data_IF_655044536352
#
_entry.id   IF_655044536352
#
_cell.length_a   1.000
_cell.length_b   1.000
_cell.length_c   1.000
_cell.angle_alpha   90.00
_cell.angle_beta   90.00
_cell.angle_gamma   90.00
#
_symmetry.space_group_name_H-M   'P 1'
#
loop_
_entity.id
_entity.type
_entity.pdbx_description
1 polymer ?
#
# COMPACT_ATOMS: atom_id res chain seq x y z
N UNK A 1 -43.34 -39.57 -30.06
CA UNK A 1 -43.39 -40.45 -28.22
C UNK A 1 -41.97 -40.95 -27.95
N UNK A 2 -41.44 -41.72 -28.57
CA UNK A 2 -40.10 -42.31 -28.10
C UNK A 2 -39.12 -41.17 -28.00
N UNK A 3 -38.76 -40.99 -29.40
CA UNK A 3 -37.67 -40.42 -30.11
C UNK A 3 -37.87 -38.52 -29.18
N UNK A 4 -39.23 -38.37 -28.71
CA UNK A 4 -39.10 -37.59 -28.19
C UNK A 4 -38.81 -37.25 -26.59
N UNK A 5 -39.10 -38.19 -25.52
CA UNK A 5 -38.72 -38.62 -24.71
C UNK A 5 -37.71 -39.26 -24.64
N UNK A 6 -36.82 -39.94 -25.78
CA UNK A 6 -34.87 -39.32 -25.55
C UNK A 6 -34.31 -38.16 -25.69
N UNK A 7 -35.11 -37.44 -26.26
CA UNK A 7 -34.52 -35.97 -26.66
C UNK A 7 -34.79 -35.18 -25.48
N UNK A 8 -35.59 -35.18 -24.92
CA UNK A 8 -36.28 -34.51 -23.38
C UNK A 8 -34.98 -35.11 -22.14
N UNK A 9 -34.89 -36.55 -22.41
CA UNK A 9 -33.80 -37.20 -21.38
C UNK A 9 -32.33 -36.83 -22.02
N UNK A 10 -31.69 -36.89 -22.90
CA UNK A 10 -30.31 -36.09 -23.21
C UNK A 10 -30.35 -34.56 -22.80
N UNK A 11 -31.44 -33.55 -23.01
CA UNK A 11 -31.58 -32.45 -23.01
C UNK A 11 -31.42 -32.03 -21.14
N UNK A 12 -32.30 -32.52 -20.70
CA UNK A 12 -32.47 -32.48 -19.27
C UNK A 12 -31.14 -33.45 -18.99
N UNK A 13 -30.20 -34.26 -19.00
CA UNK A 13 -29.08 -34.84 -18.28
C UNK A 13 -27.40 -33.65 -19.24
N UNK A 14 -27.91 -33.07 -20.06
CA UNK A 14 -27.02 -31.81 -20.92
C UNK A 14 -27.09 -30.72 -19.80
N UNK A 15 -28.60 -30.11 -20.02
CA UNK A 15 -28.35 -28.98 -18.93
C UNK A 15 -28.17 -29.43 -17.40
N UNK A 16 -28.17 -30.24 -16.48
CA UNK A 16 -27.92 -30.81 -15.37
C UNK A 16 -26.50 -30.90 -15.37
N UNK A 17 -25.83 -31.55 -16.30
CA UNK A 17 -24.36 -31.48 -15.92
C UNK A 17 -23.23 -30.23 -16.51
N UNK A 18 -24.34 -29.87 -17.69
CA UNK A 18 -23.86 -28.10 -17.80
C UNK A 18 -23.57 -27.10 -16.57
N UNK A 19 -24.96 -27.39 -15.88
CA UNK A 19 -24.95 -26.09 -14.81
C UNK A 19 -23.91 -26.53 -13.64
N UNK A 20 -23.57 -27.98 -13.41
CA UNK A 20 -23.08 -28.94 -12.62
C UNK A 20 -21.39 -28.08 -12.88
N UNK A 21 -20.93 -28.33 -14.06
CA UNK A 21 -19.54 -27.89 -14.30
C UNK A 21 -19.51 -26.47 -14.55
N UNK A 22 -20.56 -25.28 -15.05
CA UNK A 22 -20.83 -24.01 -14.69
C UNK A 22 -20.21 -23.53 -13.15
N UNK A 23 -21.39 -24.18 -11.98
CA UNK A 23 -21.21 -23.54 -10.65
C UNK A 23 -19.55 -24.23 -10.33
N UNK A 24 -18.48 -25.35 -10.63
CA UNK A 24 -17.38 -25.83 -10.82
C UNK A 24 -17.23 -24.97 -10.70
N UNK A 25 -16.53 -24.48 -12.11
CA UNK A 25 -15.83 -22.98 -12.79
C UNK A 25 -16.13 -21.73 -12.32
N UNK A 26 -17.37 -21.41 -11.01
CA UNK A 26 -17.55 -20.26 -10.76
C UNK A 26 -16.81 -19.91 -8.78
N UNK A 27 -16.92 -21.50 -9.00
CA UNK A 27 -16.06 -21.25 -7.10
C UNK A 27 -14.52 -21.25 -7.52
N UNK A 28 -14.24 -19.86 -6.27
CA UNK A 28 -12.45 -19.75 -5.93
C UNK A 28 -11.67 -20.98 -6.29
N UNK A 29 -10.50 -20.76 -6.69
CA UNK A 29 -9.50 -21.72 -7.13
C UNK A 29 -9.48 -22.60 -5.80
N UNK A 30 -9.43 -21.99 -4.36
CA UNK A 30 -9.21 -22.71 -3.14
C UNK A 30 -10.35 -24.15 -2.99
N UNK A 31 -11.71 -23.58 -3.90
CA UNK A 31 -12.81 -24.54 -3.15
C UNK A 31 -12.58 -25.54 -4.69
N UNK A 32 -11.98 -25.11 -5.47
CA UNK A 32 -12.66 -25.90 -6.54
C UNK A 32 -11.60 -27.32 -6.80
N UNK A 33 -10.93 -27.81 -5.55
CA UNK A 33 -10.43 -29.20 -5.19
C UNK A 33 -11.09 -30.25 -4.83
N UNK A 34 -12.08 -29.76 -4.06
CA UNK A 34 -13.36 -30.38 -3.30
C UNK A 34 -14.32 -30.58 -4.02
N UNK A 35 -14.71 -29.95 -5.01
CA UNK A 35 -16.36 -29.91 -6.11
C UNK A 35 -15.88 -31.21 -7.27
N UNK A 36 -16.43 -32.03 -7.43
CA UNK A 36 -15.99 -33.01 -9.07
C UNK A 36 -16.72 -32.30 -9.48
N UNK A 37 -15.85 -31.90 -10.84
CA UNK A 37 -16.60 -31.62 -12.51
C UNK A 37 -17.43 -32.09 -13.13
N UNK A 38 -17.10 -33.79 -12.63
CA UNK A 38 -17.94 -34.56 -13.67
C UNK A 38 -19.01 -35.44 -12.57
N UNK A 39 -20.01 -35.95 -12.54
CA UNK A 39 -20.95 -36.75 -11.83
C UNK A 39 -21.14 -38.04 -12.31
N UNK A 40 -21.00 -39.02 -11.32
CA UNK A 40 -21.35 -40.08 -11.26
C UNK A 40 -22.21 -40.83 -11.91
N UNK A 41 -22.22 -42.53 -12.85
CA UNK A 41 -23.35 -42.54 -13.38
C UNK A 41 -24.42 -43.02 -13.13
N UNK A 42 -23.84 -42.99 -11.38
CA UNK A 42 -25.09 -43.73 -10.44
C UNK A 42 -26.46 -42.04 -10.24
N UNK A 43 -25.41 -41.17 -9.78
CA UNK A 43 -25.98 -39.76 -9.53
C UNK A 43 -26.84 -39.01 -10.78
N UNK A 44 -26.37 -39.74 -12.18
CA UNK A 44 -26.97 -38.90 -13.18
C UNK A 44 -27.91 -39.95 -13.53
N UNK A 45 -28.21 -41.28 -13.26
CA UNK A 45 -29.40 -41.89 -13.49
C UNK A 45 -30.04 -41.43 -12.61
N UNK A 46 -29.53 -41.49 -11.22
CA UNK A 46 -31.11 -41.15 -10.08
C UNK A 46 -31.88 -40.25 -10.06
N UNK A 47 -30.60 -38.97 -10.41
CA UNK A 47 -31.49 -37.64 -11.31
C UNK A 47 -32.44 -37.50 -12.28
N UNK A 48 -32.32 -38.30 -13.26
CA UNK A 48 -33.26 -38.50 -14.79
C UNK A 48 -34.25 -39.56 -13.93
N UNK A 49 -34.27 -40.34 -13.46
CA UNK A 49 -35.42 -40.84 -12.88
C UNK A 49 -36.14 -39.97 -12.27
N UNK A 50 -36.00 -38.84 -10.89
CA UNK A 50 -36.60 -38.21 -10.55
C UNK A 50 -36.95 -37.36 -11.13
N UNK A 51 -36.73 -36.93 -12.62
CA UNK A 51 -37.26 -36.19 -13.51
C UNK A 51 -38.66 -36.60 -13.87
N UNK A 52 -38.34 -38.15 -14.33
CA UNK A 52 -39.27 -38.96 -14.76
C UNK A 52 -39.19 -40.30 -14.93
N UNK A 53 -40.15 -41.01 -14.24
CA UNK A 53 -39.74 -42.65 -14.03
C UNK A 53 -39.58 -43.71 -15.30
N UNK A 54 -40.19 -42.87 -16.49
CA UNK A 54 -40.18 -43.35 -17.73
C UNK A 54 -38.79 -43.55 -18.35
N UNK A 55 -37.96 -41.96 -17.55
CA UNK A 55 -36.59 -42.21 -18.19
C UNK A 55 -35.49 -43.50 -18.30
N UNK A 56 -36.07 -44.03 -16.81
CA UNK A 56 -35.01 -45.36 -16.29
C UNK A 56 -34.83 -46.42 -17.22
N UNK A 57 -35.78 -46.72 -18.35
CA UNK A 57 -35.59 -47.69 -19.13
C UNK A 57 -34.55 -47.17 -20.43
N UNK A 58 -34.68 -45.93 -20.53
CA UNK A 58 -33.99 -45.24 -22.05
C UNK A 58 -32.59 -44.90 -21.36
N UNK A 59 -32.30 -44.61 -20.29
CA UNK A 59 -30.75 -44.21 -20.05
C UNK A 59 -29.55 -44.76 -20.33
N UNK A 60 -30.28 -46.03 -20.31
CA UNK A 60 -28.52 -47.29 -20.77
C UNK A 60 -28.57 -47.01 -22.55
N UNK A 61 -29.88 -46.92 -23.33
CA UNK A 61 -30.06 -47.05 -24.72
C UNK A 61 -29.57 -45.59 -25.17
N UNK A 62 -29.91 -44.74 -24.84
CA UNK A 62 -29.02 -43.03 -24.92
C UNK A 62 -28.04 -43.08 -24.74
N UNK A 63 -27.15 -43.48 -23.80
CA UNK A 63 -25.64 -43.35 -23.39
C UNK A 63 -24.60 -44.32 -24.93
N UNK A 64 -25.44 -45.56 -24.64
CA UNK A 64 -25.34 -46.91 -26.09
C UNK A 64 -25.50 -46.11 -27.53
N UNK A 65 -26.16 -45.06 -27.72
CA UNK A 65 -26.43 -44.16 -28.86
C UNK A 65 -25.49 -43.17 -29.05
N UNK A 66 -25.11 -42.69 -27.87
CA UNK A 66 -23.81 -41.93 -27.98
C UNK A 66 -22.22 -42.32 -28.16
N UNK A 67 -22.42 -43.23 -27.55
CA UNK A 67 -20.93 -43.94 -28.20
C UNK A 67 -20.63 -44.87 -28.98
N UNK A 68 -21.60 -45.22 -29.60
CA UNK A 68 -21.92 -45.63 -31.60
C UNK A 68 -21.85 -44.69 -32.18
N UNK A 69 -22.34 -43.32 -32.26
CA UNK A 69 -22.54 -42.57 -32.81
C UNK A 69 -21.25 -41.73 -33.23
N UNK A 70 -20.62 -41.52 -31.68
CA UNK A 70 -19.44 -40.37 -32.12
C UNK A 70 -19.49 -39.53 -32.08
N UNK A 71 -20.29 -38.54 -31.56
CA UNK A 71 -20.86 -37.22 -32.24
C UNK A 71 -20.83 -36.24 -30.67
N UNK A 72 -20.08 -35.21 -31.23
CA UNK A 72 -20.06 -34.33 -29.72
C UNK A 72 -21.51 -33.86 -28.94
N UNK A 73 -22.21 -34.62 -28.41
CA UNK A 73 -23.30 -34.18 -27.90
C UNK A 73 -23.56 -33.11 -27.01
N UNK A 74 -22.41 -32.70 -26.63
CA UNK A 74 -22.49 -31.92 -25.45
C UNK A 74 -22.03 -32.37 -24.16
N UNK A 75 -22.05 -33.84 -24.08
CA UNK A 75 -21.55 -34.81 -22.82
C UNK A 75 -20.36 -35.93 -23.03
N UNK A 76 -19.95 -35.62 -22.37
CA UNK A 76 -18.19 -36.34 -22.47
C UNK A 76 -18.68 -37.80 -21.43
N UNK A 77 -18.34 -38.96 -21.56
CA UNK A 77 -18.22 -39.96 -20.93
C UNK A 77 -17.01 -40.69 -20.66
N UNK A 78 -16.50 -40.75 -19.21
CA UNK A 78 -15.31 -41.28 -18.69
C UNK A 78 -15.28 -42.60 -18.21
N UNK A 79 -14.01 -43.24 -18.56
CA UNK A 79 -14.16 -44.18 -18.16
C UNK A 79 -13.21 -44.71 -16.38
N UNK A 80 -12.73 -45.90 -16.33
CA UNK A 80 -11.85 -46.45 -15.43
C UNK A 80 -10.61 -45.63 -16.24
N UNK A 81 -10.22 -45.16 -17.26
CA UNK A 81 -8.75 -44.12 -17.69
C UNK A 81 -9.82 -42.56 -18.76
N UNK A 82 -9.33 -42.16 -17.45
CA UNK A 82 -9.68 -41.01 -18.17
C UNK A 82 -9.41 -40.05 -19.51
N UNK A 83 -8.03 -41.11 -19.97
CA UNK A 83 -7.68 -40.73 -21.36
C UNK A 83 -7.87 -41.11 -22.63
N UNK A 84 -8.88 -42.14 -22.45
CA UNK A 84 -9.15 -43.66 -23.02
C UNK A 84 -10.38 -43.11 -23.10
N UNK A 85 -11.46 -43.72 -24.79
CA UNK A 85 -12.71 -43.01 -25.45
C UNK A 85 -12.99 -44.75 -24.76
N UNK A 86 -14.07 -44.28 -24.41
CA UNK A 86 -15.57 -45.47 -23.75
C UNK A 86 -15.87 -46.16 -25.01
N UNK A 87 -15.76 -47.80 -25.00
CA UNK A 87 -16.51 -48.15 -26.30
C UNK A 87 -17.40 -48.97 -25.87
N UNK A 88 -17.84 -49.06 -23.88
CA UNK A 88 -19.07 -49.88 -23.70
C UNK A 88 -19.20 -49.27 -22.93
N UNK A 89 -21.24 -49.09 -22.83
CA UNK A 89 -21.80 -48.21 -21.27
C UNK A 89 -21.21 -49.01 -20.32
N UNK A 90 -20.85 -49.90 -19.63
CA UNK A 90 -20.40 -51.09 -18.87
C UNK A 90 -19.12 -50.33 -18.06
N UNK A 91 -18.45 -49.42 -19.12
CA UNK A 91 -17.01 -48.93 -18.86
C UNK A 91 -17.61 -47.82 -18.18
N UNK A 92 -18.70 -47.12 -17.99
CA UNK A 92 -18.68 -45.81 -18.19
C UNK A 92 -19.15 -45.61 -16.58
N UNK A 93 -17.45 -44.84 -15.71
CA UNK A 93 -17.53 -44.65 -14.28
C UNK A 93 -18.77 -42.94 -14.22
N UNK A 94 -17.99 -41.85 -14.73
CA UNK A 94 -18.58 -40.51 -14.59
C UNK A 94 -19.23 -40.14 -16.21
N UNK A 95 -19.86 -38.92 -16.16
CA UNK A 95 -20.03 -37.86 -16.92
C UNK A 95 -19.85 -36.63 -17.05
N UNK A 96 -19.26 -35.73 -17.31
CA UNK A 96 -19.07 -34.52 -17.80
C UNK A 96 -19.89 -33.84 -18.83
N UNK A 97 -19.73 -32.79 -18.59
CA UNK A 97 -20.67 -31.67 -19.58
C UNK A 97 -18.96 -31.09 -20.63
N UNK A 98 -18.83 -31.11 -21.59
CA UNK A 98 -18.23 -30.28 -22.56
C UNK A 98 -18.55 -28.59 -22.58
N UNK A 99 -19.99 -28.70 -22.53
CA UNK A 99 -19.79 -26.76 -22.72
C UNK A 99 -20.74 -26.45 -21.18
N UNK A 100 -19.93 -25.94 -20.10
CA UNK A 100 -20.23 -25.61 -19.29
C UNK A 100 -21.26 -24.27 -18.95
N UNK A 101 -22.45 -24.17 -18.47
CA UNK A 101 -23.42 -22.86 -18.53
C UNK A 101 -23.61 -22.32 -17.11
N UNK A 102 -22.65 -21.42 -17.16
CA UNK A 102 -22.27 -20.38 -15.90
C UNK A 102 -23.75 -19.63 -16.38
N UNK A 103 -23.86 -19.21 -14.73
CA UNK A 103 -25.32 -18.36 -14.60
C UNK A 103 -24.62 -16.97 -15.09
N UNK A 104 -25.89 -16.09 -14.77
CA UNK A 104 -25.19 -14.41 -15.18
C UNK A 104 -24.63 -14.27 -14.14
N UNK A 105 -25.10 -14.28 -12.81
CA UNK A 105 -24.47 -14.01 -11.05
C UNK A 105 -22.72 -14.48 -11.11
N UNK A 106 -22.66 -15.66 -12.08
CA UNK A 106 -21.15 -15.55 -11.77
C UNK A 106 -20.46 -14.74 -12.91
N UNK A 107 -20.88 -15.10 -13.88
CA UNK A 107 -20.14 -13.70 -15.30
C UNK A 107 -19.81 -12.35 -14.69
N UNK A 108 -21.58 -11.99 -14.22
CA UNK A 108 -21.15 -10.87 -13.40
C UNK A 108 -20.46 -10.42 -12.40
N UNK A 109 -20.30 -11.24 -11.07
CA UNK A 109 -19.60 -11.42 -9.92
C UNK A 109 -17.78 -11.33 -10.66
N UNK A 110 -17.48 -12.51 -11.13
CA UNK A 110 -16.35 -12.42 -11.67
C UNK A 110 -15.56 -11.14 -12.64
N UNK A 111 -16.33 -10.21 -13.84
CA UNK A 111 -16.23 -9.30 -14.28
C UNK A 111 -16.49 -7.97 -13.46
N UNK A 112 -17.15 -7.98 -12.93
CA UNK A 112 -17.05 -7.01 -11.83
C UNK A 112 -16.20 -6.82 -10.91
N UNK A 113 -15.55 -7.69 -9.88
CA UNK A 113 -14.70 -7.94 -9.22
C UNK A 113 -13.51 -7.57 -9.69
N UNK A 114 -13.12 -8.26 -10.33
CA UNK A 114 -11.94 -7.88 -11.76
C UNK A 114 -11.46 -6.83 -11.93
N UNK A 115 -12.79 -5.73 -12.82
CA UNK A 115 -12.90 -4.53 -13.15
C UNK A 115 -12.99 -3.48 -11.84
N UNK A 116 -13.24 -3.60 -10.69
CA UNK A 116 -13.51 -3.00 -9.40
C UNK A 116 -11.83 -2.76 -9.11
N UNK A 117 -11.40 -4.34 -8.87
CA UNK A 117 -10.30 -3.89 -8.25
C UNK A 117 -9.31 -3.31 -9.23
N UNK A 118 -9.65 -3.42 -10.35
CA UNK A 118 -8.21 -2.77 -11.87
C UNK A 118 -8.35 -1.29 -11.05
N UNK A 119 -9.84 -0.45 -11.31
CA UNK A 119 -10.06 0.96 -11.41
C UNK A 119 -9.91 1.10 -9.64
N UNK A 120 -9.96 0.42 -8.53
CA UNK A 120 -9.59 0.83 -7.42
C UNK A 120 -8.01 1.33 -7.25
N UNK A 121 -7.20 0.21 -8.01
CA UNK A 121 -5.55 -0.07 -7.77
C UNK A 121 -5.23 1.07 -8.69
N UNK A 122 -5.82 1.90 -9.59
CA UNK A 122 -5.11 2.82 -10.38
C UNK A 122 -5.91 4.08 -9.70
N UNK A 123 -6.62 4.48 -8.76
CA UNK A 123 -7.38 5.00 -7.92
C UNK A 123 -6.41 5.60 -6.86
N UNK A 124 -5.73 4.21 -6.37
CA UNK A 124 -5.01 4.54 -5.04
C UNK A 124 -3.22 5.46 -5.77
N UNK A 125 -2.89 4.70 -6.87
CA UNK A 125 -1.71 5.08 -7.41
C UNK A 125 -1.58 6.64 -7.96
N UNK A 126 -2.79 7.00 -8.41
CA UNK A 126 -3.17 8.40 -8.63
C UNK A 126 -3.42 9.36 -7.11
N UNK A 127 -3.98 8.91 -6.17
CA UNK A 127 -4.76 9.52 -5.04
C UNK A 127 -3.03 9.86 -4.17
N UNK A 128 -2.15 8.19 -4.29
CA UNK A 128 -0.43 8.80 -3.55
C UNK A 128 0.16 9.55 -4.02
N UNK A 129 0.10 9.69 -5.69
CA UNK A 129 1.22 10.78 -6.43
C UNK A 129 0.68 12.40 -6.07
N UNK A 130 -0.81 12.13 -6.41
CA UNK A 130 -1.89 13.45 -5.52
C UNK A 130 -1.34 14.07 -4.03
N UNK A 131 -1.15 13.16 -3.18
CA UNK A 131 -0.78 13.37 -1.64
C UNK A 131 1.05 13.48 -1.21
N UNK A 132 1.58 13.02 -2.38
CA UNK A 132 3.28 13.28 -2.45
C UNK A 132 3.01 15.04 -3.10
N UNK A 133 2.65 14.86 -3.73
CA UNK A 133 2.72 15.82 -4.73
C UNK A 133 2.52 17.47 -3.56
N UNK A 134 1.35 17.02 -3.11
CA UNK A 134 1.03 18.34 -1.90
C UNK A 134 1.88 18.38 -0.93
N UNK A 135 2.24 17.22 -0.30
CA UNK A 135 3.04 16.56 0.65
C UNK A 135 4.54 17.88 0.62
N UNK A 136 5.00 17.41 -1.40
CA UNK A 136 6.22 18.28 -1.41
C UNK A 136 6.26 19.56 -1.30
N UNK A 137 4.68 19.90 -1.70
CA UNK A 137 4.39 21.41 -2.15
C UNK A 137 4.35 22.19 -0.74
N UNK A 138 3.99 21.45 0.31
CA UNK A 138 3.78 21.64 1.56
C UNK A 138 4.94 21.91 2.30
N UNK A 139 6.07 21.16 2.03
CA UNK A 139 7.29 21.38 2.94
C UNK A 139 8.01 22.07 1.66
N UNK A 140 7.94 22.32 0.43
CA UNK A 140 8.85 23.41 -0.14
C UNK A 140 8.15 24.90 0.55
N UNK A 141 6.90 24.71 0.80
CA UNK A 141 5.95 26.08 1.26
C UNK A 141 6.61 26.22 2.91
N UNK A 142 6.49 25.50 3.51
CA UNK A 142 7.68 25.95 4.55
C UNK A 142 9.19 26.61 4.64
N UNK A 143 9.95 25.48 4.22
CA UNK A 143 10.77 25.92 3.67
C UNK A 143 11.47 27.76 3.38
N UNK A 144 10.32 27.97 2.54
CA UNK A 144 10.30 29.39 1.81
C UNK A 144 10.05 30.52 2.82
N UNK A 145 9.21 29.69 4.14
CA UNK A 145 8.78 31.01 5.32
C UNK A 145 9.57 31.14 6.10
N UNK A 146 10.59 29.87 6.78
CA UNK A 146 11.42 30.09 7.61
C UNK A 146 12.72 31.24 7.04
N UNK A 147 13.25 30.67 5.60
CA UNK A 147 14.10 31.17 5.01
C UNK A 147 13.81 32.74 5.30
N UNK A 148 12.37 33.09 4.63
CA UNK A 148 12.03 34.66 4.72
C UNK A 148 11.74 35.04 6.21
N UNK A 149 12.02 34.49 6.97
CA UNK A 149 12.08 35.08 8.71
C UNK A 149 13.44 35.21 9.17
N UNK A 150 13.91 34.41 8.46
CA UNK A 150 15.47 34.67 8.58
C UNK A 150 15.90 35.77 8.50
N UNK A 151 15.58 36.09 7.10
CA UNK A 151 16.15 37.48 6.25
C UNK A 151 15.29 38.84 6.48
N UNK A 152 14.13 38.65 7.34
CA UNK A 152 13.56 39.82 7.86
C UNK A 152 14.41 39.79 9.17
N UNK A 153 14.77 39.26 10.11
CA UNK A 153 15.41 38.91 11.41
C UNK A 153 16.84 39.60 10.74
N UNK A 154 17.48 39.37 10.00
CA UNK A 154 18.68 39.88 9.49
C UNK A 154 18.90 41.30 9.12
N UNK A 155 17.90 41.68 8.75
CA UNK A 155 17.88 43.07 8.35
C UNK A 155 17.51 44.20 9.01
N UNK A 156 16.85 43.50 10.03
CA UNK A 156 16.51 44.50 11.85
C UNK A 156 18.13 44.13 12.17
N UNK A 157 18.66 43.14 11.91
CA UNK A 157 20.15 43.66 13.20
C UNK A 157 21.35 44.17 12.07
N UNK A 158 21.45 44.25 10.81
CA UNK A 158 22.06 45.26 10.05
C UNK A 158 21.44 46.71 9.82
N UNK A 159 20.44 46.95 10.31
CA UNK A 159 19.33 48.22 10.07
C UNK A 159 19.62 49.04 12.04
N UNK A 160 20.14 48.30 12.89
CA UNK A 160 20.47 48.85 14.14
C UNK A 160 22.23 49.01 14.48
N UNK A 161 22.87 48.59 13.72
CA UNK A 161 24.43 48.40 13.40
C UNK A 161 24.38 49.44 12.48
N UNK A 162 23.73 49.59 11.53
CA UNK A 162 24.13 50.93 10.81
C UNK A 162 23.67 52.36 11.17
N UNK A 163 22.96 52.34 11.91
CA UNK A 163 22.37 53.26 12.75
C UNK A 163 23.44 53.59 13.86
N UNK A 164 23.44 52.84 14.51
CA UNK A 164 24.66 53.28 15.76
C UNK A 164 26.29 53.32 15.11
N UNK A 165 26.55 53.08 13.74
CA UNK A 165 27.89 53.04 13.18
C UNK A 165 27.47 54.82 12.70
N UNK A 166 26.58 55.26 12.46
CA UNK A 166 26.25 56.67 11.90
C UNK A 166 27.02 57.61 13.20
N UNK A 167 25.59 57.23 14.54
CA UNK A 167 26.08 57.70 15.79
C UNK A 167 27.04 58.20 16.41
N UNK A 168 28.21 56.68 15.97
CA UNK A 168 29.74 56.98 16.32
C UNK A 168 30.70 57.58 15.64
N UNK A 169 30.31 57.79 14.13
CA UNK A 169 30.76 58.90 13.45
C UNK A 169 30.73 60.38 13.38
N UNK A 170 29.08 60.80 14.38
CA UNK A 170 28.79 61.65 14.40
C UNK A 170 29.71 62.17 15.86
N UNK A 171 30.00 61.56 16.70
CA UNK A 171 30.76 61.69 18.29
C UNK A 171 31.65 60.76 18.24
N UNK A 172 33.00 61.66 18.32
CA UNK A 172 33.83 61.15 18.93
C UNK A 172 33.97 60.13 19.88
N UNK A 173 33.39 60.06 20.81
CA UNK A 173 33.19 59.38 22.05
C UNK A 173 32.11 58.67 22.07
N UNK A 174 32.19 58.10 21.27
CA UNK A 174 31.63 56.92 21.34
C UNK A 174 32.36 55.53 20.73
N UNK A 175 32.09 54.79 21.97
CA UNK A 175 32.83 53.18 21.50
C UNK A 175 32.39 52.64 20.17
N UNK A 176 33.29 52.03 19.37
CA UNK A 176 32.76 51.47 17.97
C UNK A 176 32.42 49.88 18.07
N UNK A 177 32.50 49.22 19.25
CA UNK A 177 31.96 48.15 19.44
C UNK A 177 30.52 48.11 19.96
N UNK A 178 29.42 47.38 19.93
CA UNK A 178 28.22 47.19 20.66
C UNK A 178 28.30 45.77 21.31
N UNK A 179 27.91 45.92 22.52
CA UNK A 179 28.14 44.18 23.48
C UNK A 179 26.83 43.46 22.29
N UNK A 180 27.11 41.94 22.27
CA UNK A 180 25.79 41.40 21.90
C UNK A 180 24.98 41.44 22.77
N UNK A 181 24.43 41.32 23.78
CA UNK A 181 23.20 41.93 24.58
C UNK A 181 22.77 42.85 24.34
N UNK A 182 23.31 44.10 23.99
CA UNK A 182 22.60 45.36 24.02
C UNK A 182 21.79 45.24 22.57
N UNK A 183 22.58 44.77 21.47
CA UNK A 183 22.00 44.48 20.25
C UNK A 183 20.38 43.02 20.12
N UNK A 184 20.70 42.42 20.87
CA UNK A 184 19.52 41.39 21.30
C UNK A 184 17.96 42.45 21.93
N UNK A 185 19.17 42.80 23.12
CA UNK A 185 17.89 44.00 23.70
C UNK A 185 17.12 45.07 22.74
N UNK A 186 17.75 45.63 21.85
CA UNK A 186 17.16 46.34 20.71
C UNK A 186 15.87 45.89 19.76
N UNK A 187 16.10 44.20 19.97
CA UNK A 187 15.35 44.00 18.52
C UNK A 187 14.03 42.64 19.23
N UNK A 188 14.19 43.04 20.62
CA UNK A 188 12.80 42.31 21.64
C UNK A 188 12.44 43.47 22.13
N UNK A 189 11.12 43.84 22.12
CA UNK A 189 10.02 44.25 22.66
C UNK A 189 9.99 44.46 24.06
N UNK A 190 9.89 45.65 24.86
CA UNK A 190 9.84 44.83 26.62
C UNK A 190 8.85 44.18 26.79
N UNK A 191 7.71 44.02 26.10
CA UNK A 191 6.73 42.88 26.72
C UNK A 191 6.76 41.50 26.38
N UNK A 192 7.71 41.47 25.32
CA UNK A 192 8.07 39.90 25.42
C UNK A 192 9.51 38.90 26.43
N UNK A 193 9.81 40.20 27.35
CA UNK A 193 10.95 40.08 28.53
C UNK A 193 10.59 39.42 29.73
N UNK A 194 9.50 39.18 30.06
CA UNK A 194 8.77 38.80 31.31
C UNK A 194 8.10 37.39 30.87
N UNK A 195 8.12 36.98 29.98
CA UNK A 195 7.84 35.59 29.41
C UNK A 195 9.12 34.50 29.75
N UNK A 196 10.41 35.17 29.19
CA UNK A 196 11.46 34.54 29.34
C UNK A 196 12.19 34.20 30.88
N UNK A 197 11.57 35.57 31.39
CA UNK A 197 11.99 35.19 33.28
C UNK A 197 10.78 34.28 33.84
N UNK A 198 9.58 34.03 33.36
CA UNK A 198 8.79 33.77 34.43
C UNK A 198 9.26 31.86 34.10
N UNK A 199 10.08 31.21 33.61
CA UNK A 199 10.30 29.80 33.59
C UNK A 199 12.09 29.55 34.40
N UNK A 200 12.49 30.56 34.75
CA UNK A 200 14.01 30.68 35.60
C UNK A 200 13.63 30.95 37.05
N UNK A 201 13.11 29.70 37.94
CA UNK A 201 13.58 30.09 39.52
C UNK A 201 14.58 29.74 39.90
N UNK A 202 15.40 30.91 40.02
CA UNK A 202 16.89 30.63 41.03
C UNK A 202 17.26 32.02 41.21
N UNK A 203 16.86 32.41 42.82
CA UNK A 203 16.96 33.44 43.28
C UNK A 203 18.82 33.88 43.93
N UNK A 204 19.49 33.25 43.22
CA UNK A 204 20.64 33.02 43.93
C UNK A 204 21.74 33.43 42.98
N UNK A 205 22.60 34.21 41.96
CA UNK A 205 23.00 34.54 41.08
C UNK A 205 22.75 36.08 40.32
N UNK A 206 22.90 37.10 42.00
CA UNK A 206 23.26 38.12 41.62
C UNK A 206 24.37 38.97 42.67
N UNK A 207 25.12 37.67 43.42
CA UNK A 207 26.56 38.30 44.09
C UNK A 207 27.91 37.59 43.66
N UNK A 208 27.85 37.00 42.44
CA UNK A 208 29.52 36.28 42.23
C UNK A 208 29.85 37.20 40.76
N UNK A 209 29.43 38.28 40.40
CA UNK A 209 30.69 38.74 39.54
C UNK A 209 31.28 39.93 40.15
N UNK A 210 32.43 39.46 41.59
CA UNK A 210 33.61 40.01 41.49
C UNK A 210 34.47 38.92 40.52
N UNK A 211 35.24 39.68 39.94
CA UNK A 211 36.58 39.10 39.22
C UNK A 211 37.47 38.71 39.97
N UNK A 212 38.61 37.83 39.43
CA UNK A 212 38.42 36.98 38.32
C UNK A 212 40.25 35.60 38.81
N UNK A 213 39.89 34.39 38.30
CA UNK A 213 40.53 33.40 38.61
C UNK A 213 40.09 32.15 38.14
N UNK A 214 41.24 31.71 37.05
CA UNK A 214 41.73 30.23 36.89
C UNK A 214 40.49 29.85 35.66
N UNK A 215 41.30 29.98 34.66
CA UNK A 215 41.12 29.26 33.19
C UNK A 215 41.80 27.81 33.42
N UNK A 216 40.93 26.83 34.27
CA UNK A 216 41.49 25.38 34.34
C UNK A 216 40.55 24.68 34.94
N UNK A 217 39.13 25.01 34.79
CA UNK A 217 38.19 23.94 35.34
C UNK A 217 37.01 23.97 34.70
N UNK A 218 37.11 23.96 33.15
CA UNK A 218 35.16 23.21 32.99
C UNK A 218 35.47 22.40 31.78
N UNK A 219 36.53 21.23 31.50
CA UNK A 219 36.33 20.65 30.43
C UNK A 219 35.82 19.02 31.51
N UNK A 220 34.73 18.79 31.98
CA UNK A 220 34.16 17.63 32.42
C UNK A 220 32.84 17.78 31.57
N UNK A 221 32.29 18.18 31.22
CA UNK A 221 30.91 18.29 31.15
C UNK A 221 29.89 18.37 29.29
N UNK A 222 30.53 17.62 28.37
CA UNK A 222 30.02 17.54 27.16
C UNK A 222 30.07 15.78 26.68
N UNK A 223 29.15 15.05 27.00
CA UNK A 223 29.42 14.17 25.85
C UNK A 223 28.64 14.06 24.91
N UNK A 224 29.68 14.49 23.59
CA UNK A 224 29.74 14.16 21.87
C UNK A 224 30.72 13.76 21.50
N UNK A 225 30.71 12.72 21.00
CA UNK A 225 31.89 12.16 20.61
C UNK A 225 32.61 12.65 18.83
N UNK A 226 32.24 13.87 18.41
CA UNK A 226 32.62 14.16 17.25
C UNK A 226 33.93 15.14 17.03
N UNK A 227 34.14 15.70 18.15
CA UNK A 227 34.99 17.02 17.51
C UNK A 227 36.43 16.82 18.54
N UNK A 228 37.06 15.88 18.40
CA UNK A 228 38.43 15.65 18.96
C UNK A 228 39.58 15.35 18.31
N UNK A 229 39.62 15.91 16.54
CA UNK A 229 40.84 15.60 16.27
C UNK A 229 41.31 17.00 15.55
N UNK A 230 40.41 18.10 15.93
CA UNK A 230 40.96 19.59 15.51
C UNK A 230 42.49 20.43 16.18
N UNK A 231 42.50 19.71 17.97
CA UNK A 231 43.22 20.17 18.59
C UNK A 231 44.10 19.49 19.39
N UNK A 232 45.32 18.26 18.70
CA UNK A 232 46.32 17.94 19.06
C UNK A 232 47.30 18.61 17.76
N UNK A 233 48.43 19.24 18.58
CA UNK A 233 49.37 20.66 18.17
C UNK A 233 50.65 19.32 17.41
N UNK A 234 51.24 19.83 16.18
CA UNK A 234 52.43 20.62 16.82
C UNK A 234 53.44 21.61 15.78
N UNK A 235 53.25 22.82 16.66
CA UNK A 235 54.85 23.49 16.06
C UNK A 235 56.05 23.12 16.38
N UNK A 236 56.74 22.86 15.03
CA UNK A 236 58.36 23.09 15.28
C UNK A 236 58.68 22.62 13.59
N UNK A 237 58.77 23.56 12.90
CA UNK A 237 60.15 23.36 12.11
C UNK A 237 60.72 24.74 11.19
N UNK A 238 61.53 25.13 11.80
CA UNK A 238 63.20 25.56 11.37
C UNK A 238 62.90 26.10 10.03
N UNK A 239 63.01 26.99 9.18
CA UNK A 239 64.52 27.97 8.70
C UNK A 239 65.03 27.00 6.91
N UNK A 240 64.60 27.13 5.99
CA UNK A 240 65.05 27.32 4.98
C UNK A 240 64.60 27.36 3.66
N UNK A 241 64.39 28.51 2.86
CA UNK A 241 64.57 29.13 1.71
C UNK A 241 64.66 30.44 1.36
#
# INVERSE_FOLDING_TARGET
>A
MEKDTILKLLLNLHDHLAHIAGQHDCTDPEQQQQANRSLSMKEASDYLVQQNEQYQHWVLLSLEWIIRTGEDVGIRLIGDNPEEEVAEVSEVTRLESTHPKMSFSCRFRRAFFTVIHRVLFILTVIGLAWGVFYYLKYRWRTEEEETRQMYDMVERIIGVLRIHNASCQENNDLQPYLPIPHVRDSLVQPQDRSVLTSYLPIPHVRDSLVQPQDRSVLTSYLPIPHVRDSLVQPQDRSVLT
#
